data_IF_911916673658
#
_entry.id   IF_911916673658
#
_cell.length_a   1.000
_cell.length_b   1.000
_cell.length_c   1.000
_cell.angle_alpha   90.00
_cell.angle_beta   90.00
_cell.angle_gamma   90.00
#
_symmetry.space_group_name_H-M   'P 1'
#
loop_
_entity.id
_entity.type
_entity.pdbx_description
1 polymer ?
#
# COMPACT_ATOMS: atom_id res chain seq x y z
N UNK A 1 -60.22 -8.14 -10.23
CA UNK A 1 -58.93 -8.34 -10.93
C UNK A 1 -57.84 -8.50 -9.50
N UNK A 2 -57.66 -9.76 -9.01
CA UNK A 2 -56.23 -9.05 -8.56
C UNK A 2 -55.11 -9.20 -8.52
N UNK A 3 -53.99 -8.18 -8.44
CA UNK A 3 -53.50 -8.30 -8.79
C UNK A 3 -51.89 -8.63 -8.30
N UNK A 4 -51.78 -10.05 -8.39
CA UNK A 4 -50.74 -10.18 -7.42
C UNK A 4 -49.35 -10.12 -7.80
N UNK A 5 -48.58 -8.81 -7.40
CA UNK A 5 -47.03 -8.83 -7.81
C UNK A 5 -46.49 -10.14 -7.28
N UNK A 6 -45.75 -10.77 -8.16
CA UNK A 6 -44.80 -12.07 -7.98
C UNK A 6 -43.38 -10.79 -7.46
N UNK A 7 -43.44 -10.39 -5.90
CA UNK A 7 -42.15 -9.71 -5.50
C UNK A 7 -40.85 -10.82 -4.87
N UNK A 8 -41.61 -11.60 -5.12
CA UNK A 8 -39.91 -12.89 -4.83
C UNK A 8 -39.61 -13.12 -6.58
N UNK A 9 -39.95 -13.38 -7.69
CA UNK A 9 -39.45 -13.25 -8.88
C UNK A 9 -38.80 -11.91 -9.51
N UNK A 10 -39.22 -11.36 -8.80
CA UNK A 10 -38.60 -9.30 -9.17
C UNK A 10 -37.59 -9.06 -8.33
N UNK A 11 -37.35 -9.90 -7.02
CA UNK A 11 -36.40 -9.71 -6.21
C UNK A 11 -35.60 -10.46 -6.22
N UNK A 12 -35.37 -11.95 -6.85
CA UNK A 12 -35.12 -13.03 -7.38
C UNK A 12 -33.96 -12.23 -8.65
N UNK A 13 -34.87 -11.64 -9.92
CA UNK A 13 -34.55 -10.95 -10.82
C UNK A 13 -33.57 -9.93 -10.38
N UNK A 14 -33.94 -9.45 -9.74
CA UNK A 14 -33.21 -7.89 -9.45
C UNK A 14 -31.79 -8.49 -8.57
N UNK A 15 -31.41 -9.19 -7.73
CA UNK A 15 -30.72 -9.91 -7.55
C UNK A 15 -29.62 -10.80 -8.13
N UNK A 16 -30.23 -11.50 -8.96
CA UNK A 16 -29.30 -12.37 -10.69
C UNK A 16 -28.70 -10.90 -11.32
N UNK A 17 -29.59 -10.15 -11.37
CA UNK A 17 -29.16 -9.20 -12.42
C UNK A 17 -27.71 -8.27 -11.68
N UNK A 18 -28.14 -7.81 -10.22
CA UNK A 18 -27.24 -6.77 -9.30
C UNK A 18 -25.91 -7.93 -9.57
N UNK A 19 -26.10 -9.37 -9.24
CA UNK A 19 -24.62 -10.39 -9.04
C UNK A 19 -24.18 -10.37 -10.27
N UNK A 20 -24.82 -10.37 -11.41
CA UNK A 20 -24.04 -10.39 -12.79
C UNK A 20 -23.64 -9.32 -13.19
N UNK A 21 -24.06 -7.69 -13.38
CA UNK A 21 -23.86 -6.45 -13.15
C UNK A 21 -22.64 -6.06 -11.92
N UNK A 22 -22.59 -6.80 -11.09
CA UNK A 22 -21.33 -6.43 -9.94
C UNK A 22 -20.29 -7.56 -10.02
N UNK A 23 -20.61 -9.10 -9.99
CA UNK A 23 -19.66 -9.62 -9.85
C UNK A 23 -18.88 -10.27 -10.71
N UNK A 24 -19.44 -9.82 -12.26
CA UNK A 24 -18.12 -10.01 -13.92
C UNK A 24 -17.22 -8.57 -13.95
N UNK A 25 -17.64 -7.86 -13.50
CA UNK A 25 -16.70 -6.35 -13.96
C UNK A 25 -15.67 -6.72 -12.68
N UNK A 26 -16.07 -6.74 -11.29
CA UNK A 26 -14.99 -7.20 -10.18
C UNK A 26 -14.45 -8.48 -10.58
N UNK A 27 -14.50 -9.20 -11.01
CA UNK A 27 -14.06 -10.72 -11.52
C UNK A 27 -12.72 -10.16 -12.49
N UNK A 28 -13.29 -9.34 -13.15
CA UNK A 28 -11.94 -8.46 -14.40
C UNK A 28 -10.97 -7.82 -13.42
N UNK A 29 -11.60 -7.16 -12.62
CA UNK A 29 -10.57 -6.53 -11.94
C UNK A 29 -9.69 -6.97 -10.72
N UNK A 30 -9.82 -8.38 -10.48
CA UNK A 30 -9.43 -9.33 -9.47
C UNK A 30 -8.52 -9.79 -10.64
N UNK A 31 -8.94 -10.64 -11.38
CA UNK A 31 -7.98 -11.05 -12.90
C UNK A 31 -6.67 -10.12 -12.76
N UNK A 32 -7.14 -8.78 -13.45
CA UNK A 32 -5.83 -7.59 -13.26
C UNK A 32 -4.82 -7.88 -12.49
N UNK A 33 -5.17 -7.78 -11.16
CA UNK A 33 -4.39 -7.80 -9.60
C UNK A 33 -3.77 -9.01 -9.51
N UNK A 34 -4.16 -9.81 -10.04
CA UNK A 34 -3.55 -11.22 -9.83
C UNK A 34 -2.59 -11.29 -11.01
N UNK A 35 -2.66 -11.19 -12.68
CA UNK A 35 -2.23 -10.83 -13.49
C UNK A 35 -0.65 -9.96 -13.30
N UNK A 36 -1.13 -8.75 -12.97
CA UNK A 36 0.01 -7.48 -12.34
C UNK A 36 1.10 -8.48 -11.25
N UNK A 37 0.30 -8.85 -10.26
CA UNK A 37 1.21 -9.63 -9.53
C UNK A 37 2.04 -10.84 -9.68
N UNK A 38 1.43 -11.93 -10.93
CA UNK A 38 2.16 -12.99 -11.29
C UNK A 38 3.32 -12.43 -12.42
N UNK A 39 3.08 -11.43 -13.37
CA UNK A 39 4.10 -10.59 -13.84
C UNK A 39 4.79 -10.34 -13.24
N UNK A 40 4.87 -9.34 -12.37
CA UNK A 40 6.02 -8.99 -11.46
C UNK A 40 6.60 -10.20 -10.28
N UNK A 41 6.19 -11.03 -10.10
CA UNK A 41 6.63 -12.31 -9.31
C UNK A 41 7.60 -13.10 -10.11
N UNK A 42 7.04 -13.44 -11.58
CA UNK A 42 7.38 -13.55 -12.96
C UNK A 42 9.40 -12.81 -13.38
N UNK A 43 9.17 -11.55 -13.52
CA UNK A 43 10.26 -10.85 -13.98
C UNK A 43 11.31 -10.85 -12.43
N UNK A 44 10.52 -10.79 -11.46
CA UNK A 44 11.63 -10.90 -9.92
C UNK A 44 12.36 -12.34 -10.06
N UNK A 45 11.97 -13.19 -10.15
CA UNK A 45 12.40 -15.01 -10.51
C UNK A 45 13.57 -14.49 -12.31
N UNK A 46 13.30 -14.15 -12.95
CA UNK A 46 13.80 -13.78 -14.29
C UNK A 46 15.36 -12.70 -13.67
N UNK A 47 15.09 -11.44 -12.91
CA UNK A 47 16.20 -11.09 -12.06
C UNK A 47 17.23 -11.55 -11.43
N UNK A 48 16.64 -12.75 -10.53
CA UNK A 48 17.52 -12.99 -9.46
C UNK A 48 17.72 -14.08 -10.22
N UNK A 49 17.88 -14.76 -11.32
CA UNK A 49 18.66 -15.74 -11.89
C UNK A 49 19.74 -15.24 -13.10
N UNK A 50 19.18 -13.69 -13.50
CA UNK A 50 19.92 -13.06 -14.51
C UNK A 50 20.98 -12.30 -13.54
N UNK A 51 20.44 -11.46 -12.83
CA UNK A 51 21.26 -10.35 -12.36
C UNK A 51 21.86 -10.96 -11.22
N UNK A 52 23.88 -11.16 -11.27
CA UNK A 52 24.04 -11.68 -10.12
C UNK A 52 24.93 -10.46 -9.17
N UNK A 53 24.84 -8.95 -9.48
CA UNK A 53 25.53 -8.04 -8.54
C UNK A 53 24.64 -7.92 -7.44
N UNK A 54 24.55 -7.73 -6.59
CA UNK A 54 23.49 -7.91 -5.41
C UNK A 54 22.92 -6.64 -5.39
N UNK A 55 23.75 -5.11 -5.63
CA UNK A 55 22.80 -4.24 -5.72
C UNK A 55 21.91 -3.42 -6.89
N UNK A 56 22.83 -4.27 -8.30
CA UNK A 56 21.92 -3.86 -9.42
C UNK A 56 20.65 -4.92 -9.37
N UNK A 57 20.78 -6.09 -8.69
CA UNK A 57 20.05 -6.61 -8.58
C UNK A 57 18.83 -6.15 -7.47
N UNK A 58 18.86 -5.54 -6.78
CA UNK A 58 17.98 -4.77 -5.55
C UNK A 58 17.43 -4.06 -6.76
N UNK A 59 18.18 -2.97 -7.05
CA UNK A 59 17.68 -1.91 -7.82
C UNK A 59 16.16 -2.61 -9.07
N UNK A 60 16.63 -2.97 -9.47
CA UNK A 60 15.31 -3.99 -10.79
C UNK A 60 14.62 -4.88 -9.68
N UNK A 61 14.83 -5.43 -8.38
CA UNK A 61 13.68 -6.04 -7.62
C UNK A 61 12.80 -4.40 -7.08
N UNK A 62 13.32 -3.35 -6.74
CA UNK A 62 12.58 -1.91 -6.38
C UNK A 62 11.62 -1.80 -7.47
N UNK A 63 12.35 -1.64 -8.60
CA UNK A 63 11.86 -0.92 -9.96
C UNK A 63 10.56 -1.90 -9.91
N UNK A 64 10.46 -3.36 -9.79
CA UNK A 64 9.39 -4.43 -10.26
C UNK A 64 8.32 -4.34 -9.14
N UNK A 65 8.82 -4.45 -8.30
CA UNK A 65 7.93 -4.19 -6.62
C UNK A 65 7.03 -2.52 -6.85
N UNK A 66 7.68 -1.53 -6.98
CA UNK A 66 7.03 -0.42 -7.85
C UNK A 66 6.09 -0.32 -8.33
N UNK A 67 6.52 -1.19 -9.49
CA UNK A 67 5.33 -1.27 -10.93
C UNK A 67 4.40 -2.25 -10.42
N UNK A 68 4.16 -3.26 -9.80
CA UNK A 68 3.79 -4.02 -8.63
C UNK A 68 2.63 -3.42 -8.18
N UNK A 69 2.85 -2.46 -7.04
CA UNK A 69 2.52 -1.58 -6.28
C UNK A 69 1.25 -0.98 -6.78
N UNK A 70 1.84 0.02 -8.02
CA UNK A 70 1.13 1.07 -8.19
C UNK A 70 0.35 -0.05 -9.24
N UNK A 71 0.57 -0.43 -10.48
CA UNK A 71 0.12 -1.36 -11.21
C UNK A 71 -1.51 -2.20 -10.54
N UNK A 72 -1.55 -2.34 -9.28
CA UNK A 72 -2.50 -2.96 -8.75
C UNK A 72 -3.23 -2.10 -7.86
N UNK A 73 -2.35 -0.89 -7.53
CA UNK A 73 -3.52 -0.11 -7.11
C UNK A 73 -4.33 1.29 -7.84
N UNK A 74 -3.87 1.40 -9.54
CA UNK A 74 -4.13 1.70 -10.28
C UNK A 74 -5.74 0.94 -10.49
N UNK A 75 -5.81 0.03 -10.39
CA UNK A 75 -6.92 -0.81 -10.68
C UNK A 75 -7.81 -0.77 -9.24
N UNK A 76 -7.06 -0.80 -8.01
CA UNK A 76 -7.85 -0.25 -6.88
C UNK A 76 -8.59 0.91 -6.66
N UNK A 77 -8.34 1.38 -7.44
CA UNK A 77 -9.43 2.89 -7.64
C UNK A 77 -10.72 2.52 -8.69
N UNK A 78 -10.54 1.99 -9.47
CA UNK A 78 -11.41 1.00 -10.48
C UNK A 78 -12.90 0.64 -9.20
N UNK A 79 -11.94 -0.22 -8.34
CA UNK A 79 -12.37 -1.37 -7.19
C UNK A 79 -13.34 -0.22 -6.41
N UNK A 80 -12.60 0.93 -6.31
CA UNK A 80 -13.29 1.91 -5.01
C UNK A 80 -14.31 2.54 -5.50
N UNK A 81 -14.21 3.02 -7.17
CA UNK A 81 -15.03 3.88 -7.30
C UNK A 81 -16.67 3.12 -7.86
N UNK A 82 -16.45 2.10 -8.35
CA UNK A 82 -17.23 1.30 -8.45
C UNK A 82 -18.01 -0.05 -7.55
N UNK A 83 -17.11 -0.10 -6.48
CA UNK A 83 -17.57 -1.50 -5.70
C UNK A 83 -17.65 -0.76 -4.03
N UNK A 84 -16.92 0.20 -3.67
CA UNK A 84 -17.49 1.32 -2.93
C UNK A 84 -15.52 0.46 -1.99
N UNK A 85 -15.43 1.60 -1.32
CA UNK A 85 -14.19 1.49 -0.24
C UNK A 85 -13.91 0.58 0.80
N UNK A 86 -15.02 -0.46 1.25
CA UNK A 86 -14.31 -1.51 1.84
C UNK A 86 -14.65 -2.76 1.02
N UNK A 87 -14.94 -2.54 -0.22
CA UNK A 87 -14.19 -4.07 -1.21
C UNK A 87 -12.66 -3.53 -1.69
N UNK A 88 -12.30 -2.57 -2.11
CA UNK A 88 -11.03 -2.16 -1.32
C UNK A 88 -10.30 -2.22 -0.85
N UNK A 89 -10.84 -1.86 0.72
CA UNK A 89 -10.16 -2.74 1.66
C UNK A 89 -9.57 -3.88 2.07
N UNK A 90 -10.65 -4.99 1.39
CA UNK A 90 -9.95 -6.09 1.38
C UNK A 90 -9.08 -6.45 0.34
N UNK A 91 -9.33 -6.26 -0.72
CA UNK A 91 -8.12 -6.51 -1.98
C UNK A 91 -6.58 -5.34 -1.09
N UNK A 92 -6.72 -4.22 -0.67
CA UNK A 92 -5.93 -3.78 -0.21
C UNK A 92 -4.95 -4.97 0.85
N UNK A 93 -5.52 -5.02 1.93
CA UNK A 93 -5.19 -6.14 3.31
C UNK A 93 -4.39 -7.22 2.34
N UNK A 94 -5.62 -7.97 1.56
CA UNK A 94 -4.80 -8.83 0.80
C UNK A 94 -3.31 -8.90 0.51
N UNK A 95 -3.38 -7.54 -0.82
CA UNK A 95 -2.46 -7.09 -1.34
C UNK A 95 -1.08 -6.97 -0.29
N UNK A 96 -1.18 -5.97 0.94
CA UNK A 96 0.06 -5.82 1.82
C UNK A 96 0.31 -6.73 2.17
N UNK A 97 -0.58 -8.07 2.82
CA UNK A 97 -0.19 -9.08 3.32
C UNK A 97 0.91 -9.73 1.86
N UNK A 98 0.13 -9.75 0.73
CA UNK A 98 1.38 -10.44 -0.57
C UNK A 98 2.73 -9.60 -0.97
N UNK A 99 2.58 -8.46 -0.69
CA UNK A 99 3.81 -7.43 -0.84
C UNK A 99 5.15 -8.06 0.28
N UNK A 100 4.30 -7.93 1.54
CA UNK A 100 5.34 -8.23 2.68
C UNK A 100 6.04 -9.29 3.02
N UNK A 101 5.27 -10.68 1.90
CA UNK A 101 6.20 -11.73 1.40
C UNK A 101 6.90 -12.19 0.94
N UNK A 102 6.55 -11.30 -0.21
CA UNK A 102 7.09 -11.71 -1.76
C UNK A 102 8.52 -11.21 -1.81
N UNK A 103 8.33 -9.32 -1.39
CA UNK A 103 9.50 -8.47 -1.86
C UNK A 103 10.77 -8.67 -1.12
N UNK A 104 11.08 -9.23 -0.30
CA UNK A 104 12.10 -9.17 0.44
C UNK A 104 12.53 -8.05 1.23
N UNK A 105 14.10 -7.61 0.46
CA UNK A 105 14.65 -6.50 0.70
C UNK A 105 13.98 -5.23 -0.18
N UNK A 106 13.25 -5.48 -1.11
CA UNK A 106 12.25 -4.70 -2.13
C UNK A 106 11.57 -3.74 -0.85
N UNK A 107 11.01 -2.55 -0.61
CA UNK A 107 10.64 -2.17 -0.10
C UNK A 107 9.56 -1.20 -1.01
N UNK A 108 9.91 -0.53 -2.28
CA UNK A 108 8.94 -0.12 -3.03
C UNK A 108 8.56 1.21 -2.72
N UNK A 109 9.22 1.76 -1.78
CA UNK A 109 9.13 3.00 -0.51
C UNK A 109 10.11 3.74 -0.36
N UNK A 110 10.34 5.09 -0.77
CA UNK A 110 11.30 6.20 -0.42
C UNK A 110 11.87 6.73 0.75
N UNK A 111 10.54 6.10 1.80
CA UNK A 111 10.92 7.12 2.94
C UNK A 111 11.98 6.27 4.13
N UNK A 112 11.74 4.63 3.44
CA UNK A 112 12.16 3.47 4.15
C UNK A 112 14.08 3.35 4.02
N UNK A 113 14.41 3.74 2.56
CA UNK A 113 15.65 4.10 2.25
C UNK A 113 16.60 5.55 2.70
N UNK A 114 15.61 5.98 3.90
CA UNK A 114 15.99 7.88 4.06
C UNK A 114 15.90 7.28 5.63
N UNK A 115 15.06 6.20 6.22
CA UNK A 115 15.25 5.82 7.15
C UNK A 115 16.27 5.54 7.26
N UNK A 116 16.71 4.11 6.70
CA UNK A 116 18.17 3.35 6.67
C UNK A 116 19.10 4.45 6.49
N UNK A 117 19.07 5.40 5.66
CA UNK A 117 20.47 6.59 5.76
C UNK A 117 20.55 6.72 7.68
N UNK A 118 19.45 7.57 7.99
CA UNK A 118 19.38 8.19 9.21
C UNK A 118 20.07 7.20 10.54
N UNK A 119 19.64 5.67 9.81
CA UNK A 119 19.75 4.90 11.62
C UNK A 119 21.21 4.38 10.75
N UNK A 120 22.16 5.24 9.79
CA UNK A 120 23.41 5.01 9.67
C UNK A 120 23.54 3.21 8.89
N UNK A 121 22.50 2.72 8.26
CA UNK A 121 22.60 1.29 7.74
C UNK A 121 22.64 1.30 6.44
N UNK A 122 22.29 2.65 5.71
CA UNK A 122 22.24 3.09 4.52
C UNK A 122 23.59 3.92 4.09
N UNK A 123 23.91 4.15 2.24
CA UNK A 123 24.00 5.06 2.17
C UNK A 123 23.15 6.09 0.78
N UNK A 124 23.40 7.45 1.07
CA UNK A 124 22.30 8.10 0.60
C UNK A 124 22.73 8.00 -0.81
N UNK A 125 23.77 7.82 -1.49
CA UNK A 125 23.77 7.23 -3.09
C UNK A 125 22.93 6.35 -3.33
N UNK A 126 22.96 5.12 -2.75
CA UNK A 126 22.01 3.91 -2.93
C UNK A 126 20.89 4.45 -2.62
N UNK A 127 20.37 5.03 -1.64
CA UNK A 127 18.64 5.13 -1.02
C UNK A 127 18.37 6.34 -2.59
N UNK A 128 18.96 7.19 -3.48
CA UNK A 128 18.68 7.67 -3.98
C UNK A 128 18.82 7.01 -5.59
N UNK A 129 19.28 6.25 -5.87
CA UNK A 129 19.47 5.20 -6.79
C UNK A 129 18.23 3.83 -6.75
N UNK A 130 18.04 3.70 -5.83
CA UNK A 130 16.55 2.75 -5.31
C UNK A 130 15.58 3.74 -5.23
N UNK A 131 15.08 4.48 -5.17
CA UNK A 131 14.50 6.04 -4.91
C UNK A 131 13.69 5.62 -6.59
N UNK A 132 15.13 6.02 -7.28
CA UNK A 132 15.08 6.20 -8.63
C UNK A 132 14.14 5.34 -9.56
N UNK A 133 14.60 3.89 -9.11
CA UNK A 133 14.07 2.49 -9.49
C UNK A 133 12.45 2.98 -9.31
N UNK A 134 12.39 3.04 -8.13
CA UNK A 134 11.02 2.89 -7.94
C UNK A 134 10.34 3.27 -8.50
N UNK A 135 10.65 4.97 -8.82
CA UNK A 135 9.77 5.80 -9.77
C UNK A 135 9.73 5.47 -11.05
N UNK A 136 10.70 4.78 -11.57
CA UNK A 136 10.86 4.59 -12.97
C UNK A 136 10.31 3.36 -13.16
N UNK A 137 9.86 2.04 -12.28
CA UNK A 137 8.95 1.11 -12.04
C UNK A 137 7.23 1.42 -12.24
N UNK A 138 7.07 2.67 -11.03
CA UNK A 138 6.21 3.11 -11.42
C UNK A 138 5.09 4.00 -12.39
N UNK A 139 5.79 4.83 -13.07
CA UNK A 139 5.94 5.44 -14.07
C UNK A 139 5.84 4.47 -15.20
N UNK A 140 6.41 3.21 -15.57
CA UNK A 140 6.16 2.48 -16.48
C UNK A 140 4.97 1.84 -16.53
N UNK A 141 5.12 1.53 -15.55
CA UNK A 141 3.37 0.71 -14.87
C UNK A 141 2.18 1.29 -15.68
N UNK A 142 1.76 2.17 -15.65
CA UNK A 142 0.86 3.11 -16.15
C UNK A 142 0.91 2.81 -17.79
N UNK A 143 1.99 2.30 -18.32
CA UNK A 143 1.88 2.07 -19.66
C UNK A 143 0.94 1.04 -19.90
N UNK A 144 1.41 -0.03 -19.11
CA UNK A 144 0.83 -1.35 -18.98
C UNK A 144 -0.71 -1.20 -18.92
N UNK A 145 -1.08 -0.71 -18.10
CA UNK A 145 -2.42 -0.44 -17.11
C UNK A 145 -2.87 0.29 -17.87
N UNK A 146 -2.43 1.56 -18.76
CA UNK A 146 -3.73 2.38 -20.06
C UNK A 146 -3.53 1.36 -21.46
N UNK A 147 -3.22 0.20 -21.37
CA UNK A 147 -3.16 -0.61 -22.49
C UNK A 147 -4.53 -1.96 -21.77
N UNK A 148 -3.89 -1.88 -20.84
CA UNK A 148 -5.30 -2.97 -20.37
C UNK A 148 -6.73 -2.55 -20.03
N UNK A 149 -6.83 -1.06 -19.93
CA UNK A 149 -8.04 -0.38 -19.64
C UNK A 149 -8.18 -0.21 -21.19
N UNK A 150 -7.59 0.07 -22.14
CA UNK A 150 -7.86 0.22 -23.66
C UNK A 150 -8.77 -0.47 -24.03
N UNK A 151 -8.90 -1.84 -23.40
CA UNK A 151 -9.06 -3.13 -23.62
C UNK A 151 -10.72 -3.17 -23.47
N UNK A 152 -11.08 -2.74 -22.86
CA UNK A 152 -12.83 -2.17 -22.32
C UNK A 152 -13.16 -3.38 -21.96
N UNK A 153 -12.75 -4.39 -21.00
CA UNK A 153 -12.94 -5.85 -20.96
C UNK A 153 -14.14 -5.73 -20.17
N UNK A 154 -14.48 -4.88 -19.09
CA UNK A 154 -16.12 -4.58 -18.61
C UNK A 154 -16.35 -3.05 -18.54
N UNK A 155 -17.60 -2.90 -18.00
CA UNK A 155 -18.23 -1.87 -17.85
C UNK A 155 -17.43 -0.96 -16.87
N UNK A 156 -16.76 -1.12 -16.33
CA UNK A 156 -16.04 -0.47 -15.15
C UNK A 156 -14.43 0.42 -15.87
N UNK A 157 -14.29 -0.60 -17.02
CA UNK A 157 -13.28 0.11 -18.10
C UNK A 157 -13.09 0.97 -18.93
N UNK A 158 -15.01 0.56 -19.51
CA UNK A 158 -15.03 1.81 -20.57
C UNK A 158 -14.42 3.12 -20.10
N UNK A 159 -14.03 3.60 -21.35
CA UNK A 159 -13.37 5.38 -21.60
C UNK A 159 -12.10 5.46 -20.33
N UNK A 160 -12.07 4.62 -19.59
CA UNK A 160 -10.91 4.41 -18.44
C UNK A 160 -9.71 5.02 -19.20
N UNK A 161 -9.32 4.75 -19.70
CA UNK A 161 -7.88 4.54 -20.57
C UNK A 161 -7.61 6.22 -20.80
N UNK A 162 -8.95 6.97 -21.11
CA UNK A 162 -8.67 8.01 -22.24
C UNK A 162 -9.51 9.33 -20.47
N UNK A 163 -9.97 8.72 -19.62
CA UNK A 163 -10.21 9.82 -18.72
C UNK A 163 -9.55 10.53 -18.30
N UNK A 164 -9.83 11.65 -18.22
CA UNK A 164 -8.52 13.19 -17.12
C UNK A 164 -8.86 12.44 -15.72
N UNK A 165 -7.62 12.27 -15.29
CA UNK A 165 -7.33 12.23 -13.78
C UNK A 165 -7.37 13.43 -13.03
N UNK A 166 -8.19 12.87 -11.92
CA UNK A 166 -8.37 14.36 -10.93
C UNK A 166 -7.07 13.50 -9.57
N UNK A 167 -7.18 14.48 -8.79
CA UNK A 167 -6.43 14.44 -7.67
C UNK A 167 -7.69 14.05 -6.55
N UNK A 168 -6.72 13.64 -5.80
CA UNK A 168 -7.42 12.40 -4.54
C UNK A 168 -7.52 13.61 -3.17
N UNK A 169 -6.86 14.16 -2.98
CA UNK A 169 -6.47 15.55 -2.30
C UNK A 169 -7.66 16.24 -1.95
N UNK A 170 -8.82 15.86 -0.85
CA UNK A 170 -10.09 16.60 -0.58
C UNK A 170 -9.92 17.58 0.41
N UNK A 171 -8.76 17.92 0.94
CA UNK A 171 -8.10 18.89 2.09
C UNK A 171 -7.08 19.97 1.92
N UNK A 172 -7.32 21.04 2.37
CA UNK A 172 -6.30 21.86 2.18
C UNK A 172 -4.72 21.20 2.51
N UNK A 173 -3.64 21.29 1.38
CA UNK A 173 -2.51 21.11 1.53
C UNK A 173 -1.75 20.70 2.53
N UNK A 174 -1.91 21.83 3.63
CA UNK A 174 -1.23 21.64 5.15
C UNK A 174 -1.90 20.30 5.62
N UNK A 175 -3.18 20.22 5.88
CA UNK A 175 -4.30 19.64 6.39
C UNK A 175 -3.92 17.74 5.86
N UNK A 176 -3.54 17.95 4.38
CA UNK A 176 -3.44 16.59 3.93
C UNK A 176 -2.04 16.34 4.40
N UNK A 177 -0.97 16.87 3.86
CA UNK A 177 0.31 16.45 4.80
C UNK A 177 0.39 16.26 5.99
N UNK A 178 -0.17 16.88 6.68
CA UNK A 178 -0.65 16.23 8.14
C UNK A 178 -1.19 14.65 8.34
N UNK A 179 -1.89 14.97 7.52
CA UNK A 179 -2.40 13.30 7.64
C UNK A 179 -1.95 12.27 7.31
N UNK A 180 -1.09 12.41 5.89
CA UNK A 180 -0.37 11.63 5.52
C UNK A 180 1.01 11.10 6.91
N UNK A 181 1.20 12.43 7.37
CA UNK A 181 2.45 12.41 8.14
C UNK A 181 2.22 12.02 9.14
N UNK A 182 0.94 12.16 9.85
CA UNK A 182 0.79 11.42 11.02
C UNK A 182 0.51 9.82 10.93
N UNK A 183 -0.36 9.35 9.64
CA UNK A 183 -0.42 8.27 9.11
C UNK A 183 0.28 7.36 9.00
N UNK A 184 1.29 8.04 8.19
CA UNK A 184 2.90 7.42 8.07
C UNK A 184 3.49 6.57 9.10
N UNK A 185 3.61 7.66 10.06
CA UNK A 185 4.44 7.86 11.52
C UNK A 185 3.73 6.60 12.31
N UNK A 186 2.65 6.56 12.63
CA UNK A 186 2.11 5.32 13.31
C UNK A 186 1.92 3.86 12.53
N UNK A 187 1.93 4.02 10.91
CA UNK A 187 2.18 2.39 10.37
C UNK A 187 3.65 2.85 10.60
N UNK A 188 4.71 2.89 10.39
CA UNK A 188 6.07 2.80 10.92
C UNK A 188 6.02 2.36 12.05
N UNK A 189 5.80 3.46 13.18
CA UNK A 189 5.54 2.54 14.76
C UNK A 189 5.04 1.48 14.76
N UNK A 190 4.08 1.21 14.15
CA UNK A 190 3.86 -0.07 14.71
C UNK A 190 4.18 -1.35 13.81
N UNK A 191 4.82 -1.22 12.29
CA UNK A 191 5.73 -2.28 11.83
C UNK A 191 7.05 -2.34 12.68
N UNK A 192 7.66 -1.22 13.21
CA UNK A 192 8.81 -1.20 13.98
C UNK A 192 8.39 -2.45 15.08
N UNK A 193 7.48 -2.05 16.19
CA UNK A 193 6.88 -2.63 17.41
C UNK A 193 7.13 -4.34 16.74
N UNK A 194 6.03 -4.56 15.60
CA UNK A 194 5.35 -5.76 15.56
C UNK A 194 7.43 -6.98 14.96
N UNK A 195 8.17 -5.53 14.56
CA UNK A 195 9.44 -6.34 14.10
C UNK A 195 10.15 -6.79 15.34
N UNK A 196 10.02 -6.23 15.92
CA UNK A 196 10.68 -6.26 17.43
C UNK A 196 9.94 -7.31 18.55
N UNK A 197 8.48 -7.51 18.45
CA UNK A 197 8.05 -8.41 19.28
C UNK A 197 7.90 -9.63 18.70
N UNK A 198 7.72 -9.67 17.15
CA UNK A 198 7.77 -10.92 16.20
C UNK A 198 6.37 -11.59 16.90
N UNK A 199 5.13 -11.57 16.93
CA UNK A 199 4.04 -12.04 17.26
C UNK A 199 3.75 -12.96 16.43
N UNK A 200 3.23 -13.94 16.55
CA UNK A 200 2.27 -14.82 15.21
C UNK A 200 1.25 -14.24 14.57
N UNK A 201 1.27 -14.15 13.37
CA UNK A 201 0.61 -13.18 12.74
C UNK A 201 1.38 -11.70 12.52
N UNK A 202 2.33 -11.52 13.10
CA UNK A 202 2.75 -9.56 13.08
C UNK A 202 2.22 -9.11 11.35
N UNK A 203 2.84 -9.81 10.28
CA UNK A 203 2.72 -9.58 8.93
C UNK A 203 1.11 -9.10 8.69
N UNK A 204 0.06 -10.05 9.41
CA UNK A 204 -1.35 -9.57 9.40
C UNK A 204 -1.82 -8.79 9.86
N UNK A 205 -1.18 -8.17 11.31
CA UNK A 205 -1.38 -7.25 12.14
C UNK A 205 -1.11 -5.94 11.51
N UNK A 206 0.19 -6.22 10.80
CA UNK A 206 0.97 -4.57 10.01
C UNK A 206 -0.09 -4.60 9.41
N UNK A 207 -0.53 -5.63 8.16
CA UNK A 207 -1.45 -5.16 6.98
C UNK A 207 -2.91 -4.39 7.37
N UNK A 208 -3.00 -5.14 8.76
CA UNK A 208 -4.54 -4.63 9.06
C UNK A 208 -4.40 -2.95 9.34
N UNK A 209 -3.32 -2.69 10.22
CA UNK A 209 -3.22 -1.37 10.84
C UNK A 209 -2.91 -0.20 9.50
N UNK A 210 -2.05 -0.58 8.48
CA UNK A 210 -1.70 0.21 7.30
C UNK A 210 -3.22 0.67 6.75
N UNK A 211 -3.96 -0.91 6.41
CA UNK A 211 -4.55 -0.76 5.52
C UNK A 211 -5.82 -0.34 6.58
N UNK A 212 -5.83 0.04 7.60
CA UNK A 212 -7.41 0.82 8.46
C UNK A 212 -6.64 2.17 8.03
N UNK A 213 -6.23 2.17 8.36
CA UNK A 213 -4.86 3.62 8.41
C UNK A 213 -5.27 4.64 7.21
N UNK A 214 -5.10 3.46 5.99
CA UNK A 214 -5.63 4.05 4.41
C UNK A 214 -6.94 4.22 4.06
N UNK A 215 -7.79 3.25 5.10
CA UNK A 215 -9.42 3.63 4.84
C UNK A 215 -9.62 4.86 5.53
N UNK A 216 -8.59 4.91 6.35
CA UNK A 216 -9.07 6.50 7.52
C UNK A 216 -8.70 7.90 6.99
N UNK A 217 -7.57 7.51 5.78
CA UNK A 217 -7.20 8.73 5.60
C UNK A 217 -7.50 8.98 4.01
N UNK A 218 -8.80 7.97 3.39
CA UNK A 218 -9.00 7.65 2.20
C UNK A 218 -9.96 9.15 1.61
N UNK A 219 -10.75 9.75 2.15
CA UNK A 219 -11.57 11.01 2.26
C UNK A 219 -11.02 12.34 2.38
N UNK A 220 -9.63 12.25 2.65
CA UNK A 220 -8.67 13.06 2.68
C UNK A 220 -8.24 13.68 2.39
N UNK A 221 -6.67 12.73 1.69
CA UNK A 221 -5.58 12.39 0.90
C UNK A 221 -5.66 11.63 -0.40
N UNK A 222 -6.33 10.71 0.15
CA UNK A 222 -6.25 9.39 -0.69
C UNK A 222 -5.92 8.14 -0.05
N UNK A 223 -4.91 8.36 0.99
CA UNK A 223 -4.26 7.60 2.59
C UNK A 223 -3.05 7.03 1.37
N UNK A 224 -2.24 8.11 1.17
CA UNK A 224 -0.99 7.10 0.13
C UNK A 224 -0.14 6.85 0.50
N UNK A 225 0.50 6.92 2.12
CA UNK A 225 1.44 6.59 2.57
C UNK A 225 2.67 6.25 2.00
N UNK A 226 2.89 6.72 0.90
CA UNK A 226 4.27 6.30 -0.28
C UNK A 226 4.28 7.11 -1.63
N UNK A 227 5.55 8.05 -1.27
CA UNK A 227 5.81 9.07 -2.26
C UNK A 227 5.59 8.71 -3.86
N UNK A 228 6.17 7.69 -3.89
CA UNK A 228 6.28 6.53 -5.55
C UNK A 228 5.04 6.50 -5.52
N UNK A 229 4.45 5.45 -4.80
CA UNK A 229 2.99 5.00 -5.07
C UNK A 229 1.77 6.77 -5.45
N UNK A 230 1.71 7.28 -4.66
CA UNK A 230 0.88 8.73 -4.99
C UNK A 230 1.59 9.97 -6.21
N UNK A 231 2.84 9.57 -6.54
CA UNK A 231 3.66 10.12 -8.27
C UNK A 231 2.83 9.35 -8.80
N UNK A 232 2.91 8.05 -8.73
CA UNK A 232 2.88 7.43 -10.34
C UNK A 232 1.13 7.26 -10.79
N UNK A 233 0.37 7.56 -9.34
CA UNK A 233 -1.08 7.60 -9.89
C UNK A 233 -1.38 8.76 -10.13
N UNK A 234 -1.08 9.88 -9.21
CA UNK A 234 -1.80 11.50 -9.07
C UNK A 234 -1.04 12.65 -9.45
N UNK A 235 0.20 12.33 -9.62
CA UNK A 235 1.25 13.65 -10.13
C UNK A 235 0.49 14.05 -11.55
N UNK A 236 0.60 14.69 -11.96
CA UNK A 236 -0.02 15.93 -12.91
C UNK A 236 -1.58 15.98 -13.04
N UNK A 237 -2.46 15.15 -12.20
CA UNK A 237 -3.64 15.18 -11.81
C UNK A 237 -4.34 16.79 -11.27
N UNK A 238 -5.64 16.78 -12.22
CA UNK A 238 -6.55 17.72 -12.42
C UNK A 238 -6.51 18.31 -10.58
N UNK A 239 -6.73 19.26 -9.84
CA UNK A 239 -6.57 19.69 -8.66
C UNK A 239 -5.91 20.15 -7.48
N UNK A 240 -4.60 19.61 -7.85
CA UNK A 240 -3.39 20.26 -7.22
C UNK A 240 -1.99 20.67 -8.21
N UNK A 241 -1.27 21.09 -8.09
CA UNK A 241 0.04 21.90 -8.77
C UNK A 241 0.94 21.07 -7.85
N UNK A 242 2.00 20.47 -8.71
CA UNK A 242 3.19 19.18 -8.20
C UNK A 242 3.85 19.54 -7.20
N UNK A 243 3.91 20.95 -6.70
CA UNK A 243 4.56 21.70 -5.37
C UNK A 243 3.49 21.05 -4.31
N UNK A 244 1.90 21.09 -4.36
CA UNK A 244 1.19 20.79 -3.58
C UNK A 244 1.46 19.34 -3.38
N UNK A 245 1.51 18.66 -4.10
CA UNK A 245 1.74 17.13 -4.49
C UNK A 245 3.07 16.84 -3.87
N UNK A 246 4.11 17.57 -4.42
CA UNK A 246 5.81 17.25 -3.09
C UNK A 246 4.75 17.49 -2.02
N UNK A 247 4.95 18.31 -1.52
CA UNK A 247 4.49 18.77 0.08
C UNK A 247 3.28 18.09 0.76
N UNK A 248 2.53 17.21 -0.14
CA UNK A 248 1.70 16.03 1.10
C UNK A 248 2.14 14.80 0.73
N UNK A 249 2.51 14.23 -0.28
CA UNK A 249 3.43 12.98 -0.31
C UNK A 249 4.61 12.51 -0.33
N UNK A 250 5.53 13.72 -0.47
CA UNK A 250 7.00 13.36 -0.02
C UNK A 250 7.21 13.96 1.36
N UNK A 251 6.86 15.43 1.11
CA UNK A 251 7.53 16.07 2.55
C UNK A 251 6.52 15.46 4.03
N UNK A 252 5.04 15.54 3.67
CA UNK A 252 4.17 14.83 4.44
C UNK A 252 4.39 13.68 5.01
N UNK A 253 4.87 12.90 4.31
CA UNK A 253 4.89 11.13 4.39
C UNK A 253 6.17 10.63 5.16
N UNK A 254 7.96 11.48 4.30
CA UNK A 254 8.68 11.78 4.59
C UNK A 254 9.09 11.92 6.19
N UNK A 255 8.29 13.41 6.68
CA UNK A 255 8.56 13.54 7.77
C UNK A 255 7.71 12.74 8.92
N UNK A 256 6.41 12.30 8.56
CA UNK A 256 6.05 11.24 9.77
C UNK A 256 6.97 9.89 9.61
N UNK A 257 7.08 8.88 8.31
CA UNK A 257 8.40 8.22 8.68
C UNK A 257 9.70 8.17 9.66
N UNK A 258 10.31 9.94 9.88
CA UNK A 258 11.38 10.48 10.36
C UNK A 258 10.84 10.63 11.38
N UNK A 259 9.96 11.36 12.01
CA UNK A 259 9.51 10.74 12.91
C UNK A 259 9.34 9.77 14.00
N UNK A 260 9.16 8.71 13.44
CA UNK A 260 8.52 7.19 13.63
C UNK A 260 10.21 6.91 14.23
N UNK A 261 10.99 7.36 13.78
CA UNK A 261 12.24 6.61 13.98
C UNK A 261 12.80 7.11 15.34
N UNK A 262 12.85 8.27 15.82
CA UNK A 262 13.19 8.80 16.49
C UNK A 262 11.82 8.94 17.92
N UNK A 263 10.44 8.73 17.80
CA UNK A 263 9.77 8.25 18.89
C UNK A 263 9.61 6.93 19.09
N UNK A 264 10.45 5.92 18.06
CA UNK A 264 10.60 4.54 18.79
C UNK A 264 11.94 5.19 19.76
N UNK A 265 12.78 4.97 19.31
CA UNK A 265 14.13 5.50 20.34
C UNK A 265 13.45 5.97 21.58
N UNK A 266 12.12 6.44 22.00
CA UNK A 266 12.09 7.05 23.23
C UNK A 266 11.81 5.81 24.48
N UNK A 267 12.53 6.45 25.85
CA UNK A 267 12.23 4.88 26.44
C UNK A 267 10.68 4.67 26.78
N UNK A 268 9.87 6.19 26.85
CA UNK A 268 8.05 5.60 27.02
C UNK A 268 8.17 4.28 25.81
N UNK A 269 7.78 5.05 24.87
CA UNK A 269 7.33 4.17 23.74
C UNK A 269 8.22 2.45 23.66
N UNK A 270 9.46 2.25 24.11
CA UNK A 270 9.78 0.97 24.26
C UNK A 270 9.31 0.22 25.46
N UNK A 271 9.11 1.19 26.40
CA UNK A 271 8.89 1.02 27.78
C UNK A 271 7.08 -0.11 27.04
N UNK A 272 6.25 0.65 26.87
CA UNK A 272 5.23 0.37 26.30
C UNK A 272 5.54 -0.72 24.92
N UNK A 273 5.90 -0.96 24.33
CA UNK A 273 6.14 -2.19 23.02
C UNK A 273 6.28 -3.14 23.74
N UNK A 274 7.63 -3.29 24.68
CA UNK A 274 8.14 -4.28 25.30
C UNK A 274 6.95 -4.88 26.33
N UNK A 275 6.44 -4.18 26.66
CA UNK A 275 5.37 -4.11 27.72
C UNK A 275 6.72 -4.16 29.37
N UNK A 276 6.15 -4.12 30.81
CA UNK A 276 6.72 -3.93 31.56
C UNK A 276 7.24 -5.34 32.30
N UNK A 277 8.48 -5.65 30.71
CA UNK A 277 8.88 -6.71 31.82
C UNK A 277 10.30 -7.19 32.43
N UNK A 278 9.61 -6.49 33.66
CA UNK A 278 10.17 -6.88 34.96
C UNK A 278 9.16 -6.32 36.09
N UNK A 279 8.21 -7.35 36.28
CA UNK A 279 7.71 -7.91 37.54
C UNK A 279 6.98 -9.11 37.43
N UNK A 280 7.99 -10.22 37.09
CA UNK A 280 7.51 -11.45 37.60
C UNK A 280 8.75 -12.13 37.71
N UNK A 281 9.90 -12.25 38.01
CA UNK A 281 11.11 -13.11 38.58
C UNK A 281 10.81 -13.74 39.16
N UNK A 282 9.61 -14.86 38.88
CA UNK A 282 9.16 -16.30 39.74
C UNK A 282 10.28 -16.99 39.51
N UNK A 283 11.66 -16.50 40.81
CA UNK A 283 13.04 -17.57 40.87
C UNK A 283 12.14 -18.94 41.20
N UNK A 284 12.03 -19.75 40.35
CA UNK A 284 10.96 -20.63 40.72
C UNK A 284 12.25 -22.13 41.43
N UNK A 285 13.89 -21.41 41.50
CA UNK A 285 14.69 -22.10 41.65
C UNK A 285 16.10 -21.33 42.90
N UNK A 286 15.22 -20.89 43.70
CA UNK A 286 16.17 -20.71 44.79
C UNK A 286 15.19 -21.41 46.21
N UNK A 287 16.47 -22.01 46.62
CA UNK A 287 16.44 -22.72 47.75
C UNK A 287 15.62 -24.38 47.77
N UNK A 288 16.34 -25.04 48.14
CA UNK A 288 16.43 -26.42 48.73
C UNK A 288 17.77 -26.49 49.24
N UNK A 289 18.07 -26.11 50.42
CA UNK A 289 19.24 -26.83 50.72
C UNK A 289 19.47 -28.52 51.32
N UNK A 290 20.17 -28.94 51.15
CA UNK A 290 20.70 -30.38 51.71
C UNK A 290 21.91 -30.48 51.13
#
# INVERSE_FOLDING_TARGET
MKFTIDVLGIFLKVVVKINKVTFAPLVVSTLFILLTSLLAHCARRVVQKVVKEPFVRLLFEEAIAAAELCGCCFELIVVADNFGVATYAIFLFALTIWWSLNWGDATACPYTHIEDVIEGKGDIRKALLKTWAELTGGILVFKYVQMYWALEISDTHKDKAFEDCKADLQVPVIYGAVVEGIATCLCRLASRGLGDLNPRFATAIDSFIGTSLVVAAFDYSGGYFNPVLATSLKAGCEGHTMLEHATVYWIGACAGSLLSVYLYKLPAIQKFVRGSSEANGDSIWAEKED
#
